data_IF_849314892524
#
_entry.id   IF_849314892524
#
_cell.length_a   1.000
_cell.length_b   1.000
_cell.length_c   1.000
_cell.angle_alpha   90.00
_cell.angle_beta   90.00
_cell.angle_gamma   90.00
#
_symmetry.space_group_name_H-M   'P 1'
#
loop_
_entity.id
_entity.type
_entity.pdbx_description
1 polymer ?
#
# COMPACT_ATOMS: atom_id res chain seq x y z
N UNK A 1 -47.19 11.96 -22.28
CA UNK A 1 -47.08 10.15 -22.68
C UNK A 1 -45.55 9.26 -22.38
N UNK A 2 -44.89 9.66 -23.88
CA UNK A 2 -44.14 8.80 -24.16
C UNK A 2 -42.77 8.93 -23.42
N UNK A 3 -42.51 9.89 -22.76
CA UNK A 3 -41.30 10.24 -21.58
C UNK A 3 -41.33 9.61 -20.36
N UNK A 4 -42.43 9.46 -19.62
CA UNK A 4 -42.86 8.88 -18.45
C UNK A 4 -42.88 7.24 -18.89
N UNK A 5 -43.40 6.64 -20.07
CA UNK A 5 -43.25 4.97 -20.23
C UNK A 5 -41.70 4.76 -19.96
N UNK A 6 -40.87 5.84 -20.53
CA UNK A 6 -38.81 5.04 -20.68
C UNK A 6 -38.71 5.56 -19.12
N UNK A 7 -39.53 6.58 -18.75
CA UNK A 7 -38.93 6.86 -16.95
C UNK A 7 -39.48 5.27 -16.27
N UNK A 8 -40.37 5.13 -17.03
CA UNK A 8 -40.91 3.74 -15.84
C UNK A 8 -40.01 2.43 -16.53
N UNK A 9 -39.84 2.48 -17.77
CA UNK A 9 -39.32 0.75 -18.34
C UNK A 9 -37.86 0.86 -17.79
N UNK A 10 -37.33 2.64 -17.77
CA UNK A 10 -36.17 2.15 -17.03
C UNK A 10 -35.93 2.14 -15.36
N UNK A 11 -36.55 2.52 -14.44
CA UNK A 11 -36.96 2.09 -13.63
C UNK A 11 -37.35 0.84 -12.92
N UNK A 12 -37.87 -0.19 -13.75
CA UNK A 12 -38.40 -1.56 -13.84
C UNK A 12 -36.45 -2.39 -13.88
N UNK A 13 -36.01 -1.97 -15.34
CA UNK A 13 -34.90 -2.44 -15.40
C UNK A 13 -33.66 -2.52 -14.36
N UNK A 14 -33.52 -1.20 -13.41
CA UNK A 14 -33.10 -0.93 -12.26
C UNK A 14 -33.40 -1.83 -11.10
N UNK A 15 -34.33 -1.73 -11.18
CA UNK A 15 -35.42 -2.85 -9.97
C UNK A 15 -35.39 -4.16 -10.20
N UNK A 16 -35.18 -4.54 -11.51
CA UNK A 16 -34.59 -6.44 -12.01
C UNK A 16 -33.39 -6.56 -11.76
N UNK A 17 -32.48 -5.53 -12.14
CA UNK A 17 -30.83 -5.28 -11.76
C UNK A 17 -31.20 -5.76 -9.92
N UNK A 18 -31.76 -4.76 -8.96
CA UNK A 18 -31.32 -5.28 -7.97
C UNK A 18 -32.39 -6.22 -7.33
N UNK A 19 -33.66 -6.60 -7.69
CA UNK A 19 -34.08 -7.78 -7.46
C UNK A 19 -33.51 -9.27 -7.51
N UNK A 20 -32.94 -9.41 -8.96
CA UNK A 20 -31.98 -10.48 -9.20
C UNK A 20 -30.77 -10.56 -8.63
N UNK A 21 -30.42 -11.81 -7.41
CA UNK A 21 -28.79 -11.76 -7.23
C UNK A 21 -27.97 -11.80 -7.81
N UNK A 22 -26.62 -10.94 -6.82
CA UNK A 22 -25.60 -10.94 -7.64
C UNK A 22 -25.22 -11.56 -9.13
N UNK A 23 -24.88 -10.28 -10.26
CA UNK A 23 -24.16 -11.22 -11.06
C UNK A 23 -22.56 -11.24 -10.64
N UNK A 24 -22.34 -12.48 -10.23
CA UNK A 24 -21.09 -13.27 -11.14
C UNK A 24 -20.90 -13.25 -12.44
N UNK A 25 -20.31 -12.59 -12.65
CA UNK A 25 -20.06 -12.93 -14.34
C UNK A 25 -18.44 -13.57 -14.61
N UNK A 26 -18.92 -14.68 -14.06
CA UNK A 26 -17.34 -16.04 -14.39
C UNK A 26 -17.93 -17.01 -13.44
N UNK A 27 -18.28 -18.28 -14.34
CA UNK A 27 -17.65 -19.55 -13.42
C UNK A 27 -16.75 -20.35 -13.13
N UNK A 28 -15.97 -19.41 -12.69
CA UNK A 28 -14.54 -20.62 -12.49
C UNK A 28 -13.39 -20.07 -11.45
N UNK A 29 -14.09 -19.14 -10.42
CA UNK A 29 -13.02 -18.80 -9.17
C UNK A 29 -13.92 -19.17 -8.33
N UNK A 30 -13.71 -20.31 -7.82
CA UNK A 30 -14.30 -20.60 -6.17
C UNK A 30 -13.18 -20.47 -5.15
N UNK A 31 -14.03 -19.05 -4.71
CA UNK A 31 -12.94 -18.77 -3.44
C UNK A 31 -13.70 -19.36 -2.31
N UNK A 32 -13.32 -20.34 -1.50
CA UNK A 32 -13.27 -21.62 -0.63
C UNK A 32 -13.85 -20.40 0.53
N UNK A 33 -15.23 -19.85 0.61
CA UNK A 33 -15.68 -19.17 1.90
C UNK A 33 -15.38 -19.83 2.97
N UNK A 34 -14.75 -19.29 4.02
CA UNK A 34 -13.83 -20.17 5.26
C UNK A 34 -15.53 -19.75 6.23
N UNK A 35 -15.90 -20.92 6.67
CA UNK A 35 -16.96 -21.18 7.75
C UNK A 35 -16.92 -20.26 8.94
N UNK A 36 -16.28 -19.26 9.11
CA UNK A 36 -15.94 -18.08 10.69
C UNK A 36 -17.46 -17.35 10.28
N UNK A 37 -17.93 -17.10 11.47
CA UNK A 37 -19.57 -16.65 11.39
C UNK A 37 -19.45 -15.27 11.45
N UNK A 38 -18.01 -14.18 11.99
CA UNK A 38 -18.07 -13.09 11.47
C UNK A 38 -17.24 -12.36 10.05
N UNK A 39 -17.34 -13.18 8.88
CA UNK A 39 -17.34 -12.94 8.03
C UNK A 39 -17.57 -12.34 6.74
N UNK A 40 -17.61 -11.15 5.68
CA UNK A 40 -18.48 -10.13 5.51
C UNK A 40 -17.61 -10.57 4.11
N UNK A 41 -18.98 -10.37 2.92
CA UNK A 41 -18.89 -10.29 1.24
C UNK A 41 -18.68 -9.15 0.75
N UNK A 42 -19.87 -8.27 1.40
CA UNK A 42 -20.37 -7.09 0.81
C UNK A 42 -20.56 -6.01 1.67
N UNK A 43 -20.01 -4.79 2.02
CA UNK A 43 -20.49 -4.61 2.77
C UNK A 43 -20.33 -2.72 2.27
N UNK A 44 -21.59 -2.04 2.33
CA UNK A 44 -21.75 -0.88 2.47
C UNK A 44 -21.78 0.56 3.53
N UNK A 45 -20.70 0.97 3.95
CA UNK A 45 -20.57 2.13 5.15
C UNK A 45 -20.96 3.44 4.85
N UNK A 46 -22.12 4.07 5.45
CA UNK A 46 -21.66 5.70 5.17
C UNK A 46 -20.83 6.30 5.77
N UNK A 47 -20.44 5.93 7.20
CA UNK A 47 -19.45 6.56 7.78
C UNK A 47 -18.48 5.78 8.32
N UNK A 48 -19.02 4.72 9.37
CA UNK A 48 -18.05 3.95 10.16
C UNK A 48 -18.38 2.50 9.56
N UNK A 49 -16.80 1.75 8.98
CA UNK A 49 -17.55 0.37 9.04
C UNK A 49 -16.27 -0.56 9.34
N UNK A 50 -16.62 -1.20 10.78
CA UNK A 50 -15.74 -1.96 11.20
C UNK A 50 -15.93 -3.37 11.12
N UNK A 51 -14.98 -4.35 10.54
CA UNK A 51 -15.19 -5.42 10.43
C UNK A 51 -14.43 -6.34 10.81
N UNK A 52 -14.89 -7.47 11.73
CA UNK A 52 -13.60 -8.23 12.00
C UNK A 52 -12.98 -9.46 10.75
N UNK A 53 -13.71 -9.96 9.38
CA UNK A 53 -13.17 -10.62 8.91
C UNK A 53 -13.87 -9.79 7.52
N UNK A 54 -13.14 -9.38 6.48
CA UNK A 54 -13.60 -9.12 5.12
C UNK A 54 -13.02 -10.06 3.97
N UNK A 55 -13.53 -11.01 3.17
CA UNK A 55 -13.83 -11.57 2.09
C UNK A 55 -14.47 -10.93 0.60
N UNK A 56 -13.97 -9.93 -0.02
CA UNK A 56 -14.96 -8.93 -0.76
C UNK A 56 -14.95 -7.81 -0.98
N UNK A 57 -15.49 -6.80 -1.10
CA UNK A 57 -15.48 -5.69 -0.98
C UNK A 57 -16.26 -4.74 0.00
N UNK A 58 -15.88 -3.71 0.68
CA UNK A 58 -15.91 -2.78 1.37
C UNK A 58 -15.61 -1.22 0.60
N UNK A 59 -17.07 -0.36 0.73
CA UNK A 59 -17.09 0.90 0.37
C UNK A 59 -17.58 1.64 1.57
N UNK A 60 -16.78 2.74 1.96
CA UNK A 60 -17.67 3.77 3.13
C UNK A 60 -16.60 4.61 3.46
N UNK A 61 -17.07 5.67 3.82
CA UNK A 61 -15.92 6.53 4.42
C UNK A 61 -14.78 6.82 5.17
N UNK A 62 -14.84 5.85 6.68
CA UNK A 62 -14.39 5.18 7.42
C UNK A 62 -14.30 3.54 7.42
N UNK A 63 -13.54 2.59 6.83
CA UNK A 63 -13.32 1.23 6.27
C UNK A 63 -12.50 1.05 7.59
N UNK A 64 -12.56 0.06 8.44
CA UNK A 64 -11.42 -0.80 9.60
C UNK A 64 -11.57 -2.05 9.64
N UNK A 65 -10.69 -2.88 8.94
CA UNK A 65 -10.44 -4.35 9.14
C UNK A 65 -9.73 -4.93 10.30
N UNK A 66 -10.47 -5.56 11.24
CA UNK A 66 -9.51 -5.67 12.85
C UNK A 66 -8.75 -7.15 12.20
N UNK A 67 -9.03 -8.23 11.94
CA UNK A 67 -8.33 -8.88 11.63
C UNK A 67 -7.83 -9.51 10.51
N UNK A 68 -8.33 -10.06 9.34
CA UNK A 68 -8.21 -10.44 7.89
C UNK A 68 -8.88 -9.71 6.50
N UNK A 69 -8.17 -9.68 5.44
CA UNK A 69 -8.72 -8.44 4.74
C UNK A 69 -8.29 -9.38 3.36
N UNK A 70 -9.31 -10.39 2.69
CA UNK A 70 -9.34 -10.75 0.85
C UNK A 70 -9.98 -9.96 0.82
N UNK A 71 -9.78 -8.76 -0.42
CA UNK A 71 -10.77 -7.89 -1.15
C UNK A 71 -10.59 -6.40 -1.40
N UNK A 72 -11.38 -5.42 -1.49
CA UNK A 72 -11.27 -4.41 -1.95
C UNK A 72 -11.72 -3.58 -0.42
N UNK A 73 -11.02 -2.61 -0.56
CA UNK A 73 -11.47 -0.87 0.31
C UNK A 73 -11.63 0.08 -0.52
N UNK A 74 -12.81 0.89 -0.28
CA UNK A 74 -12.90 1.85 -1.26
C UNK A 74 -13.39 3.05 -0.15
N UNK A 75 -12.61 3.84 0.07
CA UNK A 75 -13.20 5.04 1.27
C UNK A 75 -12.38 6.11 1.19
N UNK A 76 -12.64 7.06 2.16
CA UNK A 76 -11.38 7.87 2.32
C UNK A 76 -10.31 7.66 3.68
N UNK A 77 -10.40 6.75 4.64
CA UNK A 77 -10.18 6.25 5.68
C UNK A 77 -10.04 4.80 5.50
N UNK A 78 -8.86 4.28 4.94
CA UNK A 78 -9.00 2.37 5.19
C UNK A 78 -7.71 2.13 5.85
N UNK A 79 -8.06 1.36 7.05
CA UNK A 79 -7.23 0.47 8.01
C UNK A 79 -7.57 -0.95 7.90
N UNK A 80 -6.17 -2.25 7.87
CA UNK A 80 -6.10 -3.03 8.16
C UNK A 80 -5.54 -3.26 9.54
N UNK A 81 -6.05 -3.43 10.55
CA UNK A 81 -5.36 -4.61 11.64
C UNK A 81 -4.88 -5.54 11.41
N UNK A 82 -4.09 -5.91 12.79
CA UNK A 82 -4.02 -7.56 12.90
C UNK A 82 -3.66 -8.73 12.35
N UNK A 83 -3.88 -8.66 11.04
CA UNK A 83 -3.34 -9.83 10.65
C UNK A 83 -2.59 -9.59 8.75
N UNK A 84 -2.30 -10.45 7.89
CA UNK A 84 -2.05 -10.26 6.55
C UNK A 84 -3.51 -10.11 5.36
N UNK A 85 -3.17 -9.37 5.38
CA UNK A 85 -4.32 -8.71 4.41
C UNK A 85 -3.63 -8.97 2.79
N UNK A 86 -4.80 -9.34 1.63
CA UNK A 86 -4.35 -9.35 0.82
C UNK A 86 -5.47 -8.88 -0.04
N UNK A 87 -4.92 -7.70 -0.91
CA UNK A 87 -6.22 -6.45 -1.61
C UNK A 87 -5.78 -5.28 -2.08
N UNK A 88 -7.05 -4.60 -2.09
CA UNK A 88 -6.48 -3.53 -3.01
C UNK A 88 -7.36 -2.32 -2.09
N UNK A 89 -6.80 -1.22 -1.40
CA UNK A 89 -7.57 0.34 -0.97
C UNK A 89 -6.88 0.97 -1.84
N UNK A 90 -8.13 2.14 -1.88
CA UNK A 90 -8.35 3.66 -2.81
C UNK A 90 -8.83 3.70 -1.88
N UNK A 91 -8.45 4.95 -1.61
CA UNK A 91 -8.82 6.26 -0.62
C UNK A 91 -7.31 7.66 -0.24
N UNK A 92 -8.04 8.02 0.73
CA UNK A 92 -7.18 9.16 0.96
C UNK A 92 -5.78 8.87 1.63
N UNK A 93 -6.69 7.96 3.05
CA UNK A 93 -5.69 7.68 3.97
C UNK A 93 -5.83 6.10 3.56
N UNK A 94 -4.50 5.03 3.36
CA UNK A 94 -4.35 3.61 3.46
C UNK A 94 -3.37 3.29 4.65
N UNK A 95 -4.09 2.52 5.43
CA UNK A 95 -3.27 1.76 6.16
C UNK A 95 -3.32 0.25 6.65
N UNK A 96 -2.14 -0.08 6.89
CA UNK A 96 -2.47 -1.53 7.26
C UNK A 96 -0.92 -2.25 7.87
N UNK A 97 -0.92 -3.51 9.09
CA UNK A 97 -0.17 -4.03 9.11
C UNK A 97 0.77 -4.86 7.97
N UNK A 98 1.88 -4.56 8.82
CA UNK A 98 3.27 -5.27 7.99
C UNK A 98 3.21 -6.55 7.17
N UNK A 99 1.95 -7.62 7.36
CA UNK A 99 1.58 -8.63 6.64
C UNK A 99 1.09 -8.26 5.37
N UNK A 100 0.69 -6.90 4.77
CA UNK A 100 -0.24 -6.86 3.95
C UNK A 100 0.35 -6.59 2.67
N UNK A 101 -0.19 -7.88 1.63
CA UNK A 101 -0.36 -7.82 -0.17
C UNK A 101 -0.69 -7.31 -0.73
N UNK A 102 -0.78 -6.23 -1.39
CA UNK A 102 -1.45 -5.91 -2.81
C UNK A 102 -1.17 -4.52 -3.06
N UNK A 103 -2.36 -3.95 -3.83
CA UNK A 103 -1.99 -2.81 -4.06
C UNK A 103 -2.95 -1.01 -2.82
N UNK A 104 -2.15 -0.64 -2.61
CA UNK A 104 -2.28 0.77 -2.33
C UNK A 104 -2.83 2.21 -3.20
N UNK A 105 -3.87 2.58 -3.36
CA UNK A 105 -3.63 4.18 -4.11
C UNK A 105 -4.91 5.10 -3.22
N UNK A 106 -3.45 6.10 -3.08
CA UNK A 106 -4.02 7.14 -2.27
C UNK A 106 -3.00 8.52 -1.77
N UNK A 107 -3.46 9.33 -1.61
CA UNK A 107 -2.75 10.70 -0.86
C UNK A 107 -1.62 10.00 -0.29
N UNK A 108 -1.94 9.16 1.10
CA UNK A 108 -0.95 8.83 2.27
C UNK A 108 -1.56 7.40 2.29
N UNK A 109 -0.07 6.67 2.27
CA UNK A 109 -0.48 5.28 2.13
C UNK A 109 0.82 4.76 3.19
N UNK A 110 0.46 4.04 4.46
CA UNK A 110 0.96 3.86 5.80
C UNK A 110 1.15 1.94 5.55
N UNK A 111 2.45 1.70 6.52
CA UNK A 111 2.34 0.70 6.59
C UNK A 111 2.89 0.28 8.21
N UNK A 112 1.98 0.45 8.91
CA UNK A 112 2.22 1.02 10.33
C UNK A 112 1.23 -0.18 11.50
N UNK A 113 1.63 -1.56 12.02
CA UNK A 113 1.07 -1.80 13.00
C UNK A 113 1.10 -0.82 14.24
N UNK A 114 -0.32 -1.17 15.08
CA UNK A 114 -0.19 -0.55 16.68
C UNK A 114 0.21 -0.66 17.71
N UNK A 115 0.90 -1.90 17.62
CA UNK A 115 1.40 -2.43 18.51
C UNK A 115 2.63 -2.31 19.21
N UNK A 116 3.09 -1.86 20.78
CA UNK A 116 4.22 -1.25 21.35
C UNK A 116 5.67 -2.29 20.43
N UNK A 117 6.65 -1.48 21.15
CA UNK A 117 8.00 -1.61 20.21
C UNK A 117 8.40 -3.27 20.79
N UNK A 118 7.95 -4.51 19.95
CA UNK A 118 8.87 -5.77 20.62
C UNK A 118 10.41 -5.68 21.29
N UNK A 119 10.39 -6.51 22.02
CA UNK A 119 11.85 -6.22 22.84
C UNK A 119 12.58 -7.07 21.85
N UNK A 120 13.49 -6.07 21.64
CA UNK A 120 15.21 -6.69 20.54
C UNK A 120 14.78 -8.09 20.87
N UNK A 121 15.16 -8.62 19.71
CA UNK A 121 15.43 -10.23 19.64
C UNK A 121 14.37 -10.97 19.14
N UNK A 122 13.15 -10.62 19.51
CA UNK A 122 11.80 -11.32 19.85
C UNK A 122 11.56 -11.46 18.06
N UNK A 123 10.48 -12.76 17.56
CA UNK A 123 10.07 -12.99 16.43
C UNK A 123 9.42 -12.06 15.91
N UNK A 124 8.86 -10.89 16.62
CA UNK A 124 8.03 -9.74 16.19
C UNK A 124 8.94 -8.66 15.49
N UNK A 125 10.08 -8.51 15.89
CA UNK A 125 11.51 -7.46 15.07
C UNK A 125 11.41 -8.52 13.86
N UNK A 126 11.93 -9.93 13.41
CA UNK A 126 12.10 -10.44 12.37
C UNK A 126 11.02 -10.22 11.11
N UNK A 127 9.86 -10.77 11.83
CA UNK A 127 8.94 -9.74 11.12
C UNK A 127 8.25 -8.36 10.83
N UNK A 128 8.42 -7.43 11.51
CA UNK A 128 8.76 -6.38 10.70
C UNK A 128 10.35 -5.86 9.81
N UNK A 129 10.84 -7.04 9.76
CA UNK A 129 11.96 -7.21 9.02
C UNK A 129 10.99 -7.77 7.65
N UNK A 130 10.31 -8.44 7.58
CA UNK A 130 9.22 -8.61 6.44
C UNK A 130 8.81 -7.59 5.72
N UNK A 131 9.42 -7.04 4.46
CA UNK A 131 8.87 -6.13 3.71
C UNK A 131 7.54 -6.36 2.87
N UNK A 132 5.94 -5.23 3.94
CA UNK A 132 4.84 -5.37 3.21
C UNK A 132 5.17 -5.42 1.72
N UNK A 133 5.03 -6.87 0.99
CA UNK A 133 4.70 -6.19 -0.51
C UNK A 133 3.59 -5.71 -0.87
N UNK A 134 3.67 -4.13 -0.46
CA UNK A 134 2.15 -3.82 -1.13
C UNK A 134 2.80 -2.73 -2.07
N UNK A 135 2.35 -3.16 -3.62
CA UNK A 135 2.43 -1.63 -4.02
C UNK A 135 1.69 -0.21 -4.08
N UNK A 136 2.63 0.62 -3.51
CA UNK A 136 1.55 2.04 -2.87
C UNK A 136 2.03 3.15 -3.99
N UNK A 137 0.63 3.42 -4.67
CA UNK A 137 1.36 4.62 -5.33
C UNK A 137 0.39 5.96 -4.88
N UNK A 138 0.58 6.83 -4.38
CA UNK A 138 0.15 8.35 -3.23
C UNK A 138 1.08 9.21 -4.03
N UNK A 139 0.68 10.49 -3.48
CA UNK A 139 1.48 11.25 -3.34
C UNK A 139 3.05 11.25 -2.06
N UNK A 140 2.59 10.66 -0.53
CA UNK A 140 3.00 10.06 0.44
C UNK A 140 3.46 8.67 0.43
N UNK A 141 4.19 8.05 1.01
CA UNK A 141 4.00 6.43 0.92
C UNK A 141 4.93 6.00 2.14
N UNK A 142 4.85 4.93 2.81
CA UNK A 142 5.33 5.00 4.33
C UNK A 142 5.76 3.63 4.61
N UNK A 143 6.93 3.06 4.87
CA UNK A 143 6.98 1.79 5.37
C UNK A 143 6.82 0.50 4.18
N UNK A 144 6.15 1.02 2.63
CA UNK A 144 5.76 -0.17 1.75
C UNK A 144 7.03 -1.02 1.39
N UNK A 145 7.15 -1.59 0.49
CA UNK A 145 8.14 -2.24 -0.37
C UNK A 145 8.23 -1.30 -1.84
N UNK A 146 7.16 -1.15 -2.27
CA UNK A 146 7.56 -0.74 -3.60
C UNK A 146 6.48 0.78 -3.34
N UNK A 147 6.91 1.79 -3.90
CA UNK A 147 6.41 2.79 -3.40
C UNK A 147 6.64 3.54 -4.92
N UNK A 148 5.60 4.41 -5.03
CA UNK A 148 5.38 5.66 -6.29
C UNK A 148 4.55 6.60 -5.78
N UNK A 149 5.92 7.69 -6.50
CA UNK A 149 4.85 9.31 -4.75
C UNK A 149 6.13 9.84 -5.55
N UNK A 150 5.57 11.38 -4.66
CA UNK A 150 6.38 12.86 -4.33
C UNK A 150 6.56 12.20 -3.61
N UNK A 151 6.85 11.88 -2.34
CA UNK A 151 7.54 11.35 -1.20
C UNK A 151 7.60 9.65 -0.48
N UNK A 152 8.98 8.97 -0.33
CA UNK A 152 8.45 7.61 -0.75
C UNK A 152 9.57 7.51 0.86
N UNK A 153 8.99 7.00 1.82
CA UNK A 153 10.41 6.35 2.97
C UNK A 153 9.77 4.85 3.05
N UNK A 154 10.72 4.35 2.35
CA UNK A 154 10.14 2.64 2.71
C UNK A 154 11.71 1.70 2.07
N UNK A 155 11.86 0.63 2.92
CA UNK A 155 13.12 -0.62 2.23
C UNK A 155 13.53 -1.15 1.06
N UNK A 156 12.04 -1.16 0.54
CA UNK A 156 12.21 -1.84 -1.14
C UNK A 156 12.45 -1.21 -2.13
N UNK A 157 11.46 -0.19 -3.27
CA UNK A 157 11.80 0.13 -4.43
C UNK A 157 11.24 1.43 -4.09
N UNK A 158 11.69 2.79 -4.12
CA UNK A 158 11.19 4.15 -4.29
C UNK A 158 11.71 4.54 -5.76
N UNK A 159 10.63 4.91 -6.01
CA UNK A 159 10.08 5.74 -7.15
C UNK A 159 9.33 7.22 -7.12
N UNK A 160 10.29 7.77 -6.99
CA UNK A 160 9.61 9.62 -6.63
C UNK A 160 10.20 10.97 -6.74
N UNK A 161 9.82 11.71 -6.04
CA UNK A 161 10.92 12.77 -6.24
C UNK A 161 11.70 12.98 -5.34
N UNK A 162 11.58 12.47 -4.22
CA UNK A 162 11.84 12.37 -2.74
C UNK A 162 12.12 11.25 -2.26
N UNK A 163 13.04 10.20 -2.45
CA UNK A 163 13.31 8.72 -1.68
C UNK A 163 13.82 8.63 -0.55
N UNK A 164 13.56 8.45 0.39
CA UNK A 164 14.50 7.48 1.34
C UNK A 164 14.23 5.87 1.87
N UNK A 165 16.00 5.56 2.66
CA UNK A 165 15.75 4.42 2.51
C UNK A 165 15.93 3.23 2.18
N UNK A 166 15.29 3.19 0.46
CA UNK A 166 15.19 2.53 0.05
C UNK A 166 16.67 1.34 -0.79
N UNK A 167 16.41 0.33 -0.83
CA UNK A 167 17.48 -0.62 -1.78
C UNK A 167 17.81 -0.20 -3.12
N UNK A 168 16.21 0.53 -3.50
CA UNK A 168 16.53 0.97 -5.58
C UNK A 168 15.73 2.39 -4.98
N UNK A 169 16.29 3.14 -4.93
CA UNK A 169 15.78 4.63 -5.46
C UNK A 169 15.83 5.60 -6.76
N UNK A 170 15.09 5.68 -7.70
CA UNK A 170 14.72 6.45 -8.48
C UNK A 170 14.08 8.12 -8.74
N UNK A 171 14.94 8.70 -8.31
CA UNK A 171 13.92 10.00 -8.46
C UNK A 171 15.42 11.15 -8.22
N UNK A 172 14.27 12.61 -7.91
CA UNK A 172 15.38 13.73 -8.09
C UNK A 172 15.98 13.56 -6.88
N UNK A 173 15.60 13.44 -5.64
CA UNK A 173 16.51 13.70 -4.48
C UNK A 173 16.21 11.82 -3.81
N UNK A 174 17.49 11.12 -3.34
CA UNK A 174 17.98 9.95 -2.92
C UNK A 174 18.32 10.07 -2.01
N UNK A 175 17.23 9.48 -0.67
CA UNK A 175 18.44 9.12 0.31
C UNK A 175 18.64 7.44 0.82
N UNK A 176 19.63 6.94 1.29
CA UNK A 176 19.67 5.52 1.49
C UNK A 176 20.85 5.44 2.60
N UNK A 177 20.73 4.94 3.70
CA UNK A 177 21.17 4.40 4.51
C UNK A 177 21.35 2.91 4.61
N UNK A 178 20.98 2.72 3.54
CA UNK A 178 21.36 0.56 3.10
C UNK A 178 22.29 0.46 2.57
N UNK A 179 22.64 -0.72 2.15
CA UNK A 179 23.01 -0.98 0.56
C UNK A 179 22.01 -1.32 -0.12
N UNK A 180 22.40 -0.77 -1.42
CA UNK A 180 21.53 -0.39 -2.97
C UNK A 180 22.05 0.19 -4.01
N UNK A 181 21.27 0.50 -4.87
CA UNK A 181 21.41 1.34 -5.88
C UNK A 181 20.20 3.11 -5.95
N UNK A 182 20.96 3.87 -6.22
CA UNK A 182 20.30 5.15 -6.09
C UNK A 182 21.00 5.88 -7.55
N UNK A 183 19.65 6.56 -8.39
CA UNK A 183 19.95 6.48 -9.45
C UNK A 183 18.49 8.06 -8.99
N UNK A 184 19.18 9.49 -9.48
CA UNK A 184 18.71 10.39 -9.21
C UNK A 184 19.69 12.07 -9.49
N UNK A 185 18.54 13.21 -9.30
CA UNK A 185 19.91 14.37 -9.54
C UNK A 185 20.86 15.01 -8.35
N UNK A 186 20.43 14.45 -7.27
CA UNK A 186 21.35 14.48 -6.46
C UNK A 186 21.10 12.59 -4.88
N UNK A 187 21.65 12.33 -4.93
CA UNK A 187 22.25 11.03 -4.03
C UNK A 187 22.79 11.24 -2.43
N UNK A 188 22.39 10.67 -1.48
CA UNK A 188 22.78 10.95 -0.04
C UNK A 188 22.93 8.98 0.07
N UNK A 189 24.06 8.46 0.26
CA UNK A 189 24.16 7.44 0.34
C UNK A 189 25.03 6.75 1.99
N UNK A 190 24.93 5.91 2.01
CA UNK A 190 26.06 5.28 2.94
C UNK A 190 26.40 3.69 2.65
N UNK A 191 27.20 3.42 3.23
CA UNK A 191 27.52 2.12 3.04
C UNK A 191 27.32 0.85 1.76
N UNK A 192 27.84 0.69 0.76
CA UNK A 192 27.50 -0.53 -0.22
C UNK A 192 26.35 0.41 -1.11
N UNK A 193 25.95 1.79 -0.75
CA UNK A 193 25.25 2.24 -1.69
C UNK A 193 25.66 2.60 -3.06
N UNK A 194 25.03 2.27 -4.36
CA UNK A 194 25.98 2.78 -5.36
C UNK A 194 25.05 4.17 -5.76
N UNK A 195 25.54 5.00 -6.13
CA UNK A 195 24.98 6.44 -6.59
C UNK A 195 25.11 6.52 -8.23
N UNK A 196 23.99 7.12 -8.44
CA UNK A 196 24.43 7.16 -10.29
C UNK A 196 23.25 8.45 -10.17
N UNK A 197 24.06 9.87 -10.46
CA UNK A 197 23.90 11.26 -10.54
C UNK A 197 24.24 12.38 -10.86
N UNK A 198 23.87 13.70 -10.76
CA UNK A 198 24.80 14.74 -11.08
C UNK A 198 25.35 15.33 -9.88
N UNK A 199 25.02 14.87 -8.23
CA UNK A 199 25.55 15.16 -7.31
C UNK A 199 25.60 13.99 -6.15
N UNK A 200 26.27 13.18 -6.18
CA UNK A 200 26.22 11.92 -5.01
C UNK A 200 27.54 12.38 -4.05
N UNK A 201 26.55 11.83 -2.83
CA UNK A 201 27.70 12.34 -1.47
C UNK A 201 27.62 10.96 -0.94
N UNK A 202 28.67 10.74 -0.03
CA UNK A 202 28.97 9.42 0.78
C UNK A 202 29.89 9.71 1.71
N UNK A 203 29.37 10.16 2.97
CA UNK A 203 30.71 11.04 3.86
C UNK A 203 31.42 10.28 4.54
N UNK A 204 31.64 8.85 4.08
CA UNK A 204 32.61 8.20 4.85
C UNK A 204 33.64 7.89 3.73
N UNK A 205 33.94 8.61 2.50
CA UNK A 205 34.27 8.21 1.12
C UNK A 205 35.63 9.34 0.91
N UNK A 206 36.81 8.33 0.67
CA UNK A 206 37.96 9.49 0.70
C UNK A 206 37.72 10.80 -0.52
N UNK A 207 36.89 10.40 -1.26
CA UNK A 207 36.37 11.53 -2.01
C UNK A 207 34.54 11.52 -1.67
N UNK A 208 34.15 12.33 -0.14
CA UNK A 208 32.54 12.56 -0.08
C UNK A 208 31.77 13.03 -1.13
N UNK A 209 32.18 13.46 -2.28
CA UNK A 209 31.43 14.31 -3.63
C UNK A 209 31.50 14.09 -5.01
N UNK A 210 31.04 13.00 -5.39
CA UNK A 210 31.64 12.90 -6.95
C UNK A 210 30.04 12.96 -7.81
N UNK A 211 30.43 13.66 -9.50
CA UNK A 211 29.44 13.68 -10.38
C UNK A 211 29.04 12.62 -11.47
N UNK A 212 28.36 12.14 -11.69
CA UNK A 212 27.97 11.15 -12.69
C UNK A 212 27.75 9.66 -11.68
N UNK A 213 28.66 9.12 -10.84
CA UNK A 213 28.83 8.11 -10.21
C UNK A 213 29.30 8.43 -8.58
N UNK A 214 29.26 7.63 -7.88
CA UNK A 214 30.27 7.40 -6.60
C UNK A 214 29.55 5.86 -5.75
N UNK A 215 30.41 5.28 -5.20
CA UNK A 215 30.00 4.22 -4.87
C UNK A 215 30.69 4.18 -3.14
N UNK A 216 29.84 4.33 -2.17
CA UNK A 216 30.19 4.42 -0.69
C UNK A 216 30.77 3.03 -0.38
N UNK A 217 32.14 2.96 -0.04
CA UNK A 217 32.63 2.05 0.65
C UNK A 217 33.22 2.57 2.16
N UNK A 218 33.06 1.84 3.30
CA UNK A 218 34.02 1.63 4.07
C UNK A 218 34.83 1.42 3.86
N UNK A 219 36.26 2.25 4.14
CA UNK A 219 37.49 2.06 4.57
C UNK A 219 37.42 1.60 5.82
#
# INVERSE_FOLDING_TARGET
MKKALKLYVLILILCLFVYHCGVALTPKATVKIPRETNTEIFRLNLFHGEVETLYGMNIGLVNIIVSRMIGTQIGLLNSVNYSEGKGFQVGILNNSGFGYYGLKLGIFNFNFSFFGDPMPGSKVEEERRKIATALSIGMFNFNNAFNIGIFNVGRGINVGVFNAGASFSLGVVNGSGEPGLSVGAINIGSNGNLQIGIVNYCPNNTIPIMIIANYCAKE
#
